data_IF_164452903393
#
_entry.id   IF_164452903393
#
_cell.length_a   1.000
_cell.length_b   1.000
_cell.length_c   1.000
_cell.angle_alpha   90.00
_cell.angle_beta   90.00
_cell.angle_gamma   90.00
#
_symmetry.space_group_name_H-M   'P 1'
#
loop_
_entity.id
_entity.type
_entity.pdbx_description
1 polymer ?
#
# COMPACT_ATOMS: atom_id res chain seq x y z
N UNK A 1 16.01 -0.50 11.19
CA UNK A 1 14.69 0.05 11.91
C UNK A 1 13.37 0.12 10.61
N UNK A 2 12.49 0.13 11.01
CA UNK A 2 11.07 0.06 10.21
C UNK A 2 10.42 1.08 10.67
N UNK A 3 10.41 1.64 9.32
CA UNK A 3 9.77 2.79 8.71
C UNK A 3 7.92 3.07 8.86
N UNK A 4 7.44 3.62 8.99
CA UNK A 4 5.87 3.78 8.66
C UNK A 4 5.56 4.80 7.55
N UNK A 5 4.53 4.12 6.55
CA UNK A 5 4.00 5.22 5.18
C UNK A 5 2.65 4.82 5.51
N UNK A 6 2.17 6.00 5.51
CA UNK A 6 0.52 6.41 5.16
C UNK A 6 0.48 6.72 3.22
N UNK A 7 -0.40 5.72 2.96
CA UNK A 7 -0.81 6.09 1.23
C UNK A 7 -2.40 6.32 1.37
N UNK A 8 -2.56 7.02 0.36
CA UNK A 8 -4.07 7.23 -0.39
C UNK A 8 -4.22 6.02 -1.24
N UNK A 9 -4.88 5.47 -1.57
CA UNK A 9 -4.76 4.32 -2.80
C UNK A 9 -6.59 4.56 -3.23
N UNK A 10 -6.57 4.91 -4.73
CA UNK A 10 -7.62 5.81 -4.88
C UNK A 10 -7.68 4.79 -5.96
N UNK A 11 -9.15 4.18 -6.10
CA UNK A 11 -9.90 2.79 -7.08
C UNK A 11 -10.38 1.63 -6.35
N UNK A 12 -9.79 1.76 -4.88
CA UNK A 12 -10.45 0.39 -4.10
C UNK A 12 -11.48 0.38 -3.51
N UNK A 13 -12.77 -0.67 -4.24
CA UNK A 13 -14.04 -0.69 -3.98
C UNK A 13 -14.30 -1.57 -3.57
N UNK A 14 -13.76 -2.51 -2.77
CA UNK A 14 -14.09 -3.64 -1.69
C UNK A 14 -13.21 -4.10 -1.32
N UNK A 15 -13.46 -5.16 -0.37
CA UNK A 15 -12.70 -5.77 0.20
C UNK A 15 -11.46 -6.48 -0.35
N UNK A 16 -12.26 -6.85 -2.16
CA UNK A 16 -11.25 -7.99 -2.51
C UNK A 16 -10.67 -7.12 -2.94
N UNK A 17 -10.26 -5.59 -3.27
CA UNK A 17 -9.55 -4.51 -3.79
C UNK A 17 -8.15 -4.46 -2.42
N UNK A 18 -8.80 -4.21 -1.09
CA UNK A 18 -7.85 -4.44 -0.07
C UNK A 18 -7.17 -5.28 -0.26
N UNK A 19 -7.50 -7.05 -0.55
CA UNK A 19 -6.66 -7.82 -0.18
C UNK A 19 -5.36 -8.00 -1.62
N UNK A 20 -5.93 -7.66 -2.55
CA UNK A 20 -5.20 -7.45 -4.16
C UNK A 20 -3.92 -6.61 -3.38
N UNK A 21 -4.46 -5.05 -3.06
CA UNK A 21 -3.14 -4.44 -2.63
C UNK A 21 -2.38 -4.62 -1.38
N UNK A 22 -3.07 -5.49 -0.54
CA UNK A 22 -2.07 -6.08 0.47
C UNK A 22 -1.10 -6.92 0.16
N UNK A 23 -1.55 -8.20 -1.04
CA UNK A 23 -0.54 -8.99 -1.32
C UNK A 23 0.23 -8.78 -2.02
N UNK A 24 -0.18 -7.94 -2.99
CA UNK A 24 1.12 -7.09 -3.66
C UNK A 24 2.61 -6.27 -2.88
N UNK A 25 2.11 -5.50 -2.29
CA UNK A 25 2.64 -4.96 -0.81
C UNK A 25 3.54 -5.71 -0.30
N UNK A 26 2.98 -6.80 0.30
CA UNK A 26 3.74 -7.53 1.42
C UNK A 26 4.91 -8.30 0.74
N UNK A 27 4.85 -8.71 -1.03
CA UNK A 27 5.75 -9.46 -1.57
C UNK A 27 7.24 -8.36 -1.53
N UNK A 28 7.01 -7.30 -1.39
CA UNK A 28 8.24 -6.28 -1.52
C UNK A 28 9.03 -6.69 -0.56
N UNK A 29 10.62 -6.90 -0.49
CA UNK A 29 11.14 -7.03 0.59
C UNK A 29 11.20 -6.15 1.26
N UNK A 30 11.52 -6.70 2.66
CA UNK A 30 11.29 -5.51 3.34
C UNK A 30 10.28 -5.16 4.07
N UNK A 31 9.56 -5.51 3.54
CA UNK A 31 7.93 -5.15 4.18
C UNK A 31 7.34 -6.01 5.57
N UNK A 32 6.82 -5.24 6.41
CA UNK A 32 6.64 -6.39 7.89
C UNK A 32 5.36 -6.17 7.78
N UNK A 33 4.90 -5.47 7.53
CA UNK A 33 2.61 -5.01 8.05
C UNK A 33 2.26 -3.65 6.58
N UNK A 34 0.93 -4.68 6.29
CA UNK A 34 0.54 -3.49 5.31
C UNK A 34 -1.43 -3.75 5.71
N UNK A 35 -1.86 -2.72 5.97
CA UNK A 35 -3.24 -2.60 6.16
C UNK A 35 -3.80 -1.79 5.45
N UNK A 36 -4.91 -2.56 4.57
CA UNK A 36 -5.44 -1.33 3.81
C UNK A 36 -7.18 -1.04 4.04
N UNK A 37 -7.29 -0.06 3.62
CA UNK A 37 -8.85 0.28 3.73
C UNK A 37 -9.73 0.88 2.84
N UNK A 38 -10.44 0.55 1.86
CA UNK A 38 -11.53 0.50 1.00
C UNK A 38 -12.32 1.87 0.90
N UNK A 39 -12.73 1.59 2.48
CA UNK A 39 -13.47 2.62 3.13
C UNK A 39 -13.33 3.98 2.80
N UNK A 40 -11.95 4.36 3.55
CA UNK A 40 -11.18 5.83 3.71
C UNK A 40 -10.19 5.61 2.30
N UNK A 41 -10.13 4.45 1.30
CA UNK A 41 -9.02 4.51 0.43
C UNK A 41 -7.47 4.93 1.01
N UNK A 42 -7.32 4.97 2.34
CA UNK A 42 -5.97 4.21 2.77
C UNK A 42 -5.53 2.99 3.21
N UNK A 43 -3.94 3.37 3.06
CA UNK A 43 -3.31 2.29 2.94
C UNK A 43 -1.95 2.58 3.97
N UNK A 44 -1.77 1.32 5.15
CA UNK A 44 -0.27 1.62 6.39
C UNK A 44 0.44 0.43 5.91
N UNK A 45 1.36 1.11 5.81
CA UNK A 45 2.88 0.03 5.09
C UNK A 45 4.10 0.00 5.99
N UNK A 46 4.22 -0.92 6.85
CA UNK A 46 5.67 -0.72 7.96
C UNK A 46 6.59 -1.43 6.74
N UNK A 47 7.94 -1.08 7.25
CA UNK A 47 9.32 -1.80 6.59
C UNK A 47 10.24 -1.15 6.07
N UNK A 48 11.25 -1.44 5.25
CA UNK A 48 12.17 -1.11 5.20
C UNK A 48 12.07 -0.95 3.22
N UNK A 49 11.16 -0.79 2.89
CA UNK A 49 11.17 -0.76 0.93
C UNK A 49 10.78 0.71 0.95
N UNK A 50 11.26 1.06 -0.36
CA UNK A 50 10.99 2.72 -1.04
C UNK A 50 9.88 2.68 -1.22
N UNK A 51 9.33 3.95 -1.14
CA UNK A 51 8.05 4.34 -1.06
C UNK A 51 8.25 4.44 -2.82
N UNK A 52 8.80 4.66 -4.20
CA UNK A 52 8.52 4.50 -5.13
C UNK A 52 8.56 3.07 -5.71
N UNK A 53 9.38 1.83 -5.06
CA UNK A 53 8.52 0.75 -5.26
C UNK A 53 7.25 0.17 -4.32
N UNK A 54 6.67 0.85 -3.45
CA UNK A 54 5.59 0.61 -3.21
C UNK A 54 4.71 1.26 -3.88
N UNK A 55 4.41 2.81 -4.76
CA UNK A 55 4.05 3.00 -5.04
C UNK A 55 4.02 2.77 -6.74
N UNK A 56 4.89 2.21 -6.96
CA UNK A 56 4.41 1.15 -8.38
C UNK A 56 4.38 0.10 -8.30
N UNK A 57 4.45 -0.60 -6.88
CA UNK A 57 3.37 -2.00 -7.16
C UNK A 57 2.04 -1.74 -7.39
N UNK A 58 1.67 -0.62 -6.40
CA UNK A 58 0.07 -0.82 -5.80
C UNK A 58 -0.46 -0.13 -7.36
N UNK A 59 0.28 1.12 -8.37
CA UNK A 59 0.01 1.52 -9.26
C UNK A 59 -0.03 0.50 -10.77
N UNK A 60 0.57 -0.86 -10.42
CA UNK A 60 0.56 -1.79 -11.23
C UNK A 60 -0.81 -2.38 -11.35
N UNK A 61 -1.10 -2.79 -10.21
CA UNK A 61 -2.43 -3.34 -9.58
C UNK A 61 -3.52 -2.45 -10.25
N UNK A 62 -3.62 -1.45 -10.85
CA UNK A 62 -4.68 -0.70 -11.41
C UNK A 62 -5.17 0.65 -10.67
N UNK A 63 -4.42 0.75 -9.90
CA UNK A 63 -5.01 1.99 -8.56
C UNK A 63 -3.71 2.78 -8.46
N UNK A 64 -4.18 3.88 -7.67
CA UNK A 64 -3.67 5.23 -7.72
C UNK A 64 -3.11 5.63 -6.37
N UNK A 65 -1.66 5.21 -5.86
CA UNK A 65 -0.95 5.55 -4.83
C UNK A 65 -0.23 6.68 -4.57
N UNK A 66 -0.54 7.57 -3.40
CA UNK A 66 0.22 9.32 -2.87
C UNK A 66 0.09 8.57 -1.77
N UNK A 67 1.60 9.40 -1.70
CA UNK A 67 2.32 9.26 0.02
C UNK A 67 1.50 10.56 0.47
N UNK A 68 1.15 10.09 2.01
CA UNK A 68 0.54 11.17 2.51
C UNK A 68 1.01 11.45 3.79
N UNK A 69 1.79 10.26 4.30
CA UNK A 69 2.29 11.01 5.61
C UNK A 69 3.39 9.63 5.61
N UNK A 70 4.58 10.47 6.20
CA UNK A 70 5.59 9.29 6.62
C UNK A 70 5.65 8.66 8.57
#
# INVERSE_FOLDING_TARGET
MSEQYFFRVNGMESSECENKVEKAVIKLNGIEFVDADYESNMLIVKGNASIEDITQTINAEGYNAILVAE
#
